data_IF_467101478097
#
_entry.id   IF_467101478097
#
_cell.length_a   1.000
_cell.length_b   1.000
_cell.length_c   1.000
_cell.angle_alpha   90.00
_cell.angle_beta   90.00
_cell.angle_gamma   90.00
#
_symmetry.space_group_name_H-M   'P 1'
#
loop_
_entity.id
_entity.type
_entity.pdbx_description
1 polymer ?
#
# COMPACT_ATOMS: atom_id res chain seq x y z
N UNK A 1 -0.34 85.59 -34.47
CA UNK A 1 0.65 85.50 -33.52
C UNK A 1 0.34 83.97 -32.87
N UNK A 2 1.49 82.98 -33.83
CA UNK A 2 1.66 81.50 -33.32
C UNK A 2 2.04 81.23 -31.82
N UNK A 3 1.53 80.62 -30.87
CA UNK A 3 1.92 80.28 -29.58
C UNK A 3 2.48 78.56 -29.92
N UNK A 4 3.77 78.90 -29.57
CA UNK A 4 4.14 77.07 -29.79
C UNK A 4 4.66 76.86 -27.91
N UNK A 5 3.70 75.87 -27.76
CA UNK A 5 3.92 74.98 -26.71
C UNK A 5 5.00 74.18 -26.36
N UNK A 6 5.69 74.57 -25.24
CA UNK A 6 6.85 73.34 -25.49
C UNK A 6 6.89 71.98 -24.49
N UNK A 7 7.34 71.02 -25.45
CA UNK A 7 6.63 70.15 -25.17
C UNK A 7 7.94 69.32 -24.16
N UNK A 8 7.11 68.87 -22.63
CA UNK A 8 7.85 68.97 -21.85
C UNK A 8 8.16 67.11 -22.09
N UNK A 9 9.26 66.71 -21.81
CA UNK A 9 9.68 65.41 -22.13
C UNK A 9 9.43 64.88 -20.29
N UNK A 10 8.45 63.70 -20.69
CA UNK A 10 8.48 62.73 -19.41
C UNK A 10 9.66 61.86 -19.49
N UNK A 11 10.19 61.58 -18.66
CA UNK A 11 10.81 60.86 -17.95
C UNK A 11 10.93 59.70 -18.49
N UNK A 12 10.98 58.41 -19.01
CA UNK A 12 11.02 57.37 -19.26
C UNK A 12 11.59 56.08 -18.11
N UNK A 13 10.71 56.27 -17.00
CA UNK A 13 10.98 55.13 -16.38
C UNK A 13 11.39 54.11 -16.47
N UNK A 14 13.03 53.83 -16.73
CA UNK A 14 13.70 52.68 -16.96
C UNK A 14 13.21 51.88 -15.63
N UNK A 15 12.24 51.16 -15.48
CA UNK A 15 12.53 50.05 -14.21
C UNK A 15 13.26 48.72 -15.09
N UNK A 16 14.54 48.89 -14.70
CA UNK A 16 15.30 47.80 -14.83
C UNK A 16 14.54 46.89 -13.97
N UNK A 17 14.06 45.99 -15.05
CA UNK A 17 14.02 44.32 -14.40
C UNK A 17 15.04 43.42 -13.71
N UNK A 18 16.16 44.20 -12.60
CA UNK A 18 16.83 43.41 -11.89
C UNK A 18 16.79 41.69 -11.83
N UNK A 19 16.86 40.94 -12.76
CA UNK A 19 16.74 39.53 -12.99
C UNK A 19 17.79 39.12 -13.38
N UNK A 20 18.30 39.24 -13.02
CA UNK A 20 20.61 38.98 -13.57
C UNK A 20 20.78 38.95 -12.33
N UNK A 21 20.04 37.81 -10.78
CA UNK A 21 20.93 37.38 -10.15
C UNK A 21 21.54 36.08 -11.06
N UNK A 22 22.36 35.88 -12.04
CA UNK A 22 23.03 34.94 -12.90
C UNK A 22 23.64 34.20 -11.20
N UNK A 23 22.76 32.63 -11.40
CA UNK A 23 23.33 31.98 -10.54
C UNK A 23 24.79 31.25 -10.85
N UNK A 24 25.73 31.64 -9.64
CA UNK A 24 27.08 31.54 -9.93
C UNK A 24 27.31 30.15 -9.95
N UNK A 25 28.22 29.68 -10.91
CA UNK A 25 28.72 27.57 -10.84
C UNK A 25 28.47 27.27 -9.62
N UNK A 26 29.13 28.02 -8.69
CA UNK A 26 29.51 26.93 -6.95
C UNK A 26 27.61 26.86 -6.42
N UNK A 27 26.67 27.97 -6.88
CA UNK A 27 24.81 27.90 -6.60
C UNK A 27 24.58 26.94 -7.39
N UNK A 28 24.73 27.00 -8.94
CA UNK A 28 24.25 25.92 -9.74
C UNK A 28 24.29 24.56 -9.22
N UNK A 29 25.60 24.26 -9.05
CA UNK A 29 26.19 22.87 -8.98
C UNK A 29 25.63 22.41 -7.22
N UNK A 30 25.56 23.56 -6.33
CA UNK A 30 25.32 22.74 -5.11
C UNK A 30 23.19 22.92 -4.87
N UNK A 31 22.98 23.69 -5.67
CA UNK A 31 21.12 23.13 -6.20
C UNK A 31 21.22 21.79 -6.86
N UNK A 32 22.28 21.76 -7.81
CA UNK A 32 21.62 20.19 -8.40
C UNK A 32 22.17 18.87 -7.31
N UNK A 33 23.15 19.42 -7.18
CA UNK A 33 24.30 18.32 -5.89
C UNK A 33 22.45 18.14 -4.87
N UNK A 34 22.67 19.04 -3.91
CA UNK A 34 20.84 19.78 -2.88
C UNK A 34 19.81 18.06 -3.96
N UNK A 35 18.94 18.79 -5.25
CA UNK A 35 18.19 18.22 -5.78
C UNK A 35 18.40 16.59 -6.08
N UNK A 36 19.80 16.21 -6.16
CA UNK A 36 20.65 14.91 -7.06
C UNK A 36 20.08 14.14 -5.21
N UNK A 37 20.56 14.44 -4.40
CA UNK A 37 20.78 13.98 -2.63
C UNK A 37 19.47 14.06 -2.50
N UNK A 38 18.35 14.97 -2.83
CA UNK A 38 16.66 14.82 -1.90
C UNK A 38 16.45 13.83 -3.00
N UNK A 39 16.57 13.23 -4.63
CA UNK A 39 16.03 12.19 -5.09
C UNK A 39 16.03 11.39 -5.09
N UNK A 40 17.46 10.95 -5.12
CA UNK A 40 18.00 9.69 -4.04
C UNK A 40 17.60 8.97 -2.65
N UNK A 41 17.54 10.41 -1.75
CA UNK A 41 17.37 10.19 -0.52
C UNK A 41 15.20 9.56 -1.05
N UNK A 42 14.36 10.12 -1.41
CA UNK A 42 13.33 10.19 -1.94
C UNK A 42 12.98 8.72 -2.18
N UNK A 43 13.62 8.35 -3.14
CA UNK A 43 13.83 7.21 -3.93
C UNK A 43 13.95 5.96 -3.38
N UNK A 44 15.11 5.94 -2.38
CA UNK A 44 15.75 5.32 -1.19
C UNK A 44 14.76 4.97 -0.35
N UNK A 45 13.97 6.11 -0.08
CA UNK A 45 12.65 5.90 1.02
C UNK A 45 11.45 5.13 0.71
N UNK A 46 11.03 5.77 -0.43
CA UNK A 46 10.08 5.03 -1.41
C UNK A 46 10.16 3.65 -1.89
N UNK A 47 11.27 3.52 -2.11
CA UNK A 47 11.49 1.70 -2.38
C UNK A 47 11.59 0.66 -1.24
N UNK A 48 12.68 0.95 -0.50
CA UNK A 48 13.26 0.21 0.67
C UNK A 48 12.51 0.58 2.28
N UNK A 49 11.99 1.40 2.33
CA UNK A 49 11.42 1.72 4.06
C UNK A 49 9.84 1.85 3.75
N UNK A 50 8.89 2.77 2.85
CA UNK A 50 7.69 2.81 3.24
C UNK A 50 7.07 1.48 2.56
N UNK A 51 7.48 0.32 1.39
CA UNK A 51 6.76 -0.77 1.40
C UNK A 51 6.84 -1.59 2.98
N UNK A 52 7.38 -1.11 3.62
CA UNK A 52 8.16 -2.46 4.87
C UNK A 52 7.31 -1.76 6.03
N UNK A 53 6.84 -0.76 5.83
CA UNK A 53 5.47 0.08 7.05
C UNK A 53 4.93 -0.74 7.33
N UNK A 54 4.19 -1.19 8.21
CA UNK A 54 3.03 -1.85 8.19
C UNK A 54 2.41 -0.90 9.11
N UNK A 55 1.16 -0.64 8.70
CA UNK A 55 0.36 0.38 8.76
C UNK A 55 -1.30 -0.03 9.46
N UNK A 56 -1.59 0.03 10.56
CA UNK A 56 -3.05 -0.28 10.85
C UNK A 56 -4.03 1.53 10.65
N UNK A 57 -4.64 1.20 9.70
CA UNK A 57 -6.28 2.13 9.89
C UNK A 57 -7.02 1.59 10.45
N UNK A 58 -7.90 2.20 11.23
CA UNK A 58 -8.98 2.38 12.16
C UNK A 58 -10.35 3.08 11.37
N UNK A 59 -11.31 2.27 11.20
CA UNK A 59 -12.97 2.96 11.15
C UNK A 59 -13.44 2.59 11.93
N UNK A 60 -14.41 3.40 12.27
CA UNK A 60 -15.83 3.48 13.17
C UNK A 60 -17.08 3.76 12.18
N UNK A 61 -17.61 2.73 12.55
CA UNK A 61 -19.13 2.63 11.73
C UNK A 61 -19.98 2.49 12.31
N UNK A 62 -21.55 2.94 12.69
CA UNK A 62 -22.72 2.77 13.18
C UNK A 62 -23.98 2.77 12.30
N UNK A 63 -23.80 1.09 11.54
CA UNK A 63 -24.68 0.98 10.65
C UNK A 63 -25.89 1.37 11.04
N UNK A 64 -27.51 1.93 10.36
CA UNK A 64 -28.65 1.87 10.50
C UNK A 64 -29.00 0.58 11.19
N UNK A 65 -30.08 0.54 12.33
CA UNK A 65 -30.55 -0.32 13.07
C UNK A 65 -29.32 -0.89 13.92
N UNK A 66 -27.92 -0.56 14.29
CA UNK A 66 -26.81 -0.97 14.99
C UNK A 66 -27.12 -0.65 16.67
N UNK A 67 -27.39 -2.35 17.54
CA UNK A 67 -27.85 -1.65 18.66
C UNK A 67 -26.85 -0.66 19.34
N UNK A 68 -27.14 0.32 20.25
CA UNK A 68 -26.35 0.89 20.83
C UNK A 68 -25.10 0.45 21.53
N UNK A 69 -25.50 -0.51 22.22
CA UNK A 69 -24.82 -1.01 23.52
C UNK A 69 -23.91 -1.93 22.60
N UNK A 70 -24.00 -2.91 21.59
CA UNK A 70 -22.93 -3.67 20.76
C UNK A 70 -22.36 -3.41 19.94
N UNK A 71 -20.97 -3.91 20.60
CA UNK A 71 -19.29 -3.56 20.07
C UNK A 71 -18.84 -4.43 19.65
N UNK A 72 -18.55 -4.44 18.09
CA UNK A 72 -18.03 -5.57 17.53
C UNK A 72 -16.13 -5.02 16.90
N UNK A 73 -15.56 -5.70 17.18
CA UNK A 73 -13.96 -5.37 16.68
C UNK A 73 -13.76 -6.18 15.73
N UNK A 74 -13.46 -5.69 14.34
CA UNK A 74 -13.91 -6.72 13.15
C UNK A 74 -11.63 -6.50 12.71
N UNK A 75 -10.82 -7.29 12.76
CA UNK A 75 -9.66 -7.25 11.86
C UNK A 75 -9.95 -7.41 10.38
N UNK A 76 -9.31 -6.92 9.80
CA UNK A 76 -9.54 -7.28 8.57
C UNK A 76 -7.85 -7.45 7.63
N UNK A 77 -7.92 -8.28 6.71
CA UNK A 77 -6.86 -8.28 5.92
C UNK A 77 -7.12 -8.88 4.42
N UNK A 78 -6.47 -8.40 3.57
CA UNK A 78 -6.43 -8.62 2.38
C UNK A 78 -5.19 -8.29 1.78
N UNK A 79 -5.59 -8.65 0.56
CA UNK A 79 -4.00 -8.87 -0.74
C UNK A 79 -2.74 -8.63 -0.17
N UNK A 80 -2.49 -10.26 0.85
CA UNK A 80 -1.29 -10.55 0.64
C UNK A 80 -0.03 -10.79 -0.36
N UNK A 81 -0.75 -11.07 -1.51
CA UNK A 81 0.17 -10.88 -2.91
C UNK A 81 1.30 -12.30 -1.85
N UNK A 82 1.46 -13.10 -1.18
CA UNK A 82 2.69 -14.07 -0.51
C UNK A 82 3.81 -14.00 -1.80
N UNK A 83 4.78 -12.98 -1.78
CA UNK A 83 5.83 -13.62 -2.39
C UNK A 83 7.42 -12.84 -1.60
N UNK A 84 8.40 -12.80 -2.39
CA UNK A 84 9.68 -12.30 -2.01
C UNK A 84 9.92 -11.56 -3.14
N UNK A 85 10.52 -9.95 -2.39
CA UNK A 85 10.53 -9.38 -1.52
C UNK A 85 9.78 -8.76 -0.98
N UNK A 86 8.43 -8.94 -1.61
CA UNK A 86 7.92 -7.57 -0.79
C UNK A 86 6.64 -7.59 0.32
N UNK A 87 6.23 -9.15 0.75
CA UNK A 87 5.32 -9.94 1.05
C UNK A 87 5.93 -10.94 1.41
N UNK A 88 7.09 -11.28 2.28
CA UNK A 88 7.43 -12.59 2.60
C UNK A 88 6.88 -13.12 4.24
N UNK A 89 7.56 -14.59 4.16
CA UNK A 89 6.90 -14.76 5.28
C UNK A 89 6.91 -14.46 6.69
N UNK A 90 7.96 -14.01 7.08
CA UNK A 90 8.55 -13.07 8.07
C UNK A 90 7.35 -11.80 8.31
N UNK A 91 7.29 -11.10 6.78
CA UNK A 91 6.53 -9.94 6.94
C UNK A 91 4.72 -10.62 7.46
N UNK A 92 4.12 -11.61 6.75
CA UNK A 92 3.15 -12.30 7.37
C UNK A 92 3.25 -12.79 8.70
N UNK A 93 4.03 -13.04 9.02
CA UNK A 93 4.53 -13.25 10.89
C UNK A 93 3.43 -11.90 11.64
N UNK A 94 4.64 -10.81 11.01
CA UNK A 94 4.78 -9.53 12.18
C UNK A 94 2.88 -9.31 11.48
N UNK A 95 2.55 -8.98 10.55
CA UNK A 95 0.64 -9.73 10.09
C UNK A 95 0.20 -9.74 11.30
N UNK A 96 0.80 -11.04 11.25
CA UNK A 96 -0.43 -11.74 12.29
C UNK A 96 -0.40 -11.42 13.84
N UNK A 97 0.83 -10.94 14.29
CA UNK A 97 1.20 -10.74 15.47
C UNK A 97 0.83 -9.77 15.85
N UNK A 98 0.61 -8.15 14.62
CA UNK A 98 -0.12 -7.14 15.10
C UNK A 98 -1.51 -7.30 15.20
N UNK A 99 -1.72 -8.01 14.06
CA UNK A 99 -3.58 -8.31 14.69
C UNK A 99 -3.89 -8.94 15.76
N UNK A 100 -3.09 -9.95 16.23
CA UNK A 100 -3.64 -10.24 17.59
C UNK A 100 -3.23 -9.69 18.61
N UNK A 101 -2.55 -8.46 18.79
CA UNK A 101 -1.91 -7.26 19.07
C UNK A 101 -3.62 -6.87 19.28
N UNK A 102 -3.87 -6.45 18.30
CA UNK A 102 -4.99 -5.46 18.03
C UNK A 102 -6.31 -5.89 18.88
N UNK A 103 -6.33 -7.24 19.35
CA UNK A 103 -7.30 -7.97 19.99
C UNK A 103 -8.62 -8.01 19.71
N UNK A 104 -9.09 -8.41 17.83
CA UNK A 104 -10.14 -8.27 17.55
C UNK A 104 -11.15 -9.54 18.25
N UNK A 105 -12.62 -8.68 18.17
CA UNK A 105 -13.45 -9.80 18.12
C UNK A 105 -13.62 -11.08 17.49
N UNK A 106 -13.52 -11.07 15.61
CA UNK A 106 -13.58 -11.29 14.96
C UNK A 106 -12.24 -10.69 13.82
N UNK A 107 -11.55 -11.43 13.02
CA UNK A 107 -10.58 -11.50 11.76
C UNK A 107 -11.26 -12.25 10.47
N UNK A 108 -11.53 -11.20 9.45
CA UNK A 108 -11.90 -11.81 8.19
C UNK A 108 -10.47 -11.49 7.02
N UNK A 109 -10.45 -12.51 6.54
CA UNK A 109 -9.59 -12.54 5.34
C UNK A 109 -10.26 -12.37 4.00
N UNK A 110 -10.04 -11.38 3.03
CA UNK A 110 -10.60 -10.81 1.93
C UNK A 110 -9.74 -11.87 0.64
N UNK A 111 -9.12 -12.55 0.60
CA UNK A 111 -8.29 -13.18 -0.61
C UNK A 111 -7.05 -12.41 -1.21
N UNK A 112 -7.02 -12.63 -1.82
CA UNK A 112 -5.39 -12.59 -2.84
C UNK A 112 -4.38 -12.73 -2.12
N UNK A 113 -3.89 -13.31 -1.53
CA UNK A 113 -3.40 -14.56 -0.37
C UNK A 113 -1.83 -14.62 -2.03
N UNK A 114 -2.43 -15.42 -3.21
CA UNK A 114 -1.37 -15.60 -4.03
C UNK A 114 -0.45 -14.48 -4.44
N UNK A 115 0.65 -14.14 -5.32
CA UNK A 115 0.88 -13.17 -5.97
C UNK A 115 1.06 -13.79 -7.50
N UNK A 116 0.31 -12.58 -8.15
CA UNK A 116 0.46 -13.31 -9.41
C UNK A 116 1.13 -11.66 -10.43
N UNK A 117 1.72 -11.22 -9.90
CA UNK A 117 2.51 -9.75 -10.55
C UNK A 117 4.37 -10.12 -10.86
N UNK A 118 4.66 -8.86 -11.91
CA UNK A 118 5.63 -9.19 -12.56
C UNK A 118 7.05 -9.28 -11.63
N UNK A 119 7.08 -8.24 -10.56
CA UNK A 119 8.35 -7.77 -9.82
C UNK A 119 8.41 -8.47 -8.33
N UNK A 120 8.61 -9.84 -8.67
CA UNK A 120 8.42 -10.91 -7.44
C UNK A 120 9.98 -11.66 -7.97
N UNK A 121 10.46 -12.12 -7.09
CA UNK A 121 11.49 -12.78 -6.88
C UNK A 121 11.47 -14.52 -7.13
N UNK A 122 10.24 -14.50 -5.69
CA UNK A 122 9.65 -15.98 -5.65
C UNK A 122 8.37 -15.79 -5.52
N UNK A 123 7.36 -16.23 -6.16
CA UNK A 123 6.47 -16.04 -5.62
C UNK A 123 6.63 -17.49 -4.00
N UNK A 124 5.65 -17.62 -2.95
CA UNK A 124 5.92 -18.64 -2.15
C UNK A 124 4.67 -19.24 -1.82
N UNK A 125 5.08 -20.51 -1.80
CA UNK A 125 4.21 -21.06 -1.70
C UNK A 125 2.56 -21.25 -0.62
N UNK A 126 1.72 -21.83 -1.11
CA UNK A 126 0.38 -21.40 0.18
C UNK A 126 0.91 -22.37 1.41
N UNK A 127 1.75 -23.64 0.95
CA UNK A 127 2.57 -24.53 2.13
C UNK A 127 3.15 -23.45 3.24
N UNK A 128 3.43 -22.55 3.07
CA UNK A 128 4.61 -21.44 3.53
C UNK A 128 3.70 -20.61 4.62
N UNK A 129 3.15 -19.84 3.87
CA UNK A 129 2.15 -18.64 4.38
C UNK A 129 0.46 -18.92 5.06
N UNK A 130 0.40 -20.30 4.90
CA UNK A 130 -1.21 -20.79 5.20
C UNK A 130 -1.11 -21.03 6.81
N UNK A 131 0.05 -21.60 7.69
CA UNK A 131 0.12 -22.02 8.54
C UNK A 131 0.58 -21.00 9.60
N UNK A 132 1.27 -19.89 9.34
CA UNK A 132 1.35 -18.48 9.34
C UNK A 132 -0.18 -17.49 9.59
N UNK A 133 -1.00 -17.91 8.54
CA UNK A 133 -2.30 -17.10 8.84
C UNK A 133 -3.13 -17.82 10.17
N UNK A 134 -2.78 -19.19 10.07
CA UNK A 134 -3.75 -20.27 11.42
C UNK A 134 -3.15 -19.32 12.68
N UNK A 135 -1.87 -18.73 12.77
CA UNK A 135 -2.14 -18.16 13.95
C UNK A 135 -2.29 -17.12 14.49
N UNK A 136 -3.56 -16.62 13.83
CA UNK A 136 -4.70 -15.76 13.87
C UNK A 136 -5.56 -16.00 15.14
N UNK A 137 -5.62 -14.64 15.84
CA UNK A 137 -6.83 -15.00 17.22
C UNK A 137 -7.77 -14.34 17.25
N UNK A 138 -9.02 -14.66 16.98
CA UNK A 138 -10.61 -14.01 17.83
C UNK A 138 -11.12 -14.92 18.39
N UNK A 139 -12.11 -14.49 18.82
CA UNK A 139 -13.13 -15.30 19.84
C UNK A 139 -14.33 -15.64 18.71
N UNK A 140 -14.71 -14.98 17.97
CA UNK A 140 -16.00 -15.38 17.14
C UNK A 140 -14.96 -15.65 16.09
N UNK A 141 -13.99 -16.32 16.07
CA UNK A 141 -13.20 -16.81 14.70
C UNK A 141 -12.64 -15.94 14.06
N UNK A 142 -11.63 -16.56 13.12
CA UNK A 142 -11.09 -16.40 11.61
C UNK A 142 -11.92 -17.08 10.17
N UNK A 143 -12.08 -16.04 9.45
CA UNK A 143 -13.30 -16.60 8.09
C UNK A 143 -12.36 -15.80 6.80
N UNK A 144 -12.40 -16.75 5.59
CA UNK A 144 -11.66 -16.37 5.14
C UNK A 144 -12.57 -16.22 3.83
N UNK A 145 -12.24 -15.73 2.47
CA UNK A 145 -13.05 -15.71 1.10
C UNK A 145 -12.10 -16.04 0.49
N UNK A 146 -12.09 -15.85 -0.92
CA UNK A 146 -10.94 -16.24 -1.83
C UNK A 146 -11.09 -14.85 -2.89
N UNK A 147 -9.79 -14.44 -3.45
CA UNK A 147 -9.85 -13.34 -4.07
C UNK A 147 -9.57 -13.89 -5.63
N UNK A 148 -9.91 -12.68 -6.36
CA UNK A 148 -9.60 -13.27 -7.96
C UNK A 148 -7.77 -13.86 -8.48
N UNK A 149 -7.16 -13.42 -7.89
CA UNK A 149 -5.55 -13.95 -8.06
C UNK A 149 -5.25 -15.34 -7.31
N UNK A 150 -6.25 -15.55 -6.33
CA UNK A 150 -6.19 -17.32 -5.98
C UNK A 150 -6.68 -17.91 -6.79
N UNK A 151 -7.76 -17.88 -7.59
CA UNK A 151 -8.44 -18.48 -8.58
C UNK A 151 -7.54 -18.06 -10.19
N UNK A 152 -7.22 -16.87 -10.61
CA UNK A 152 -6.58 -16.73 -11.88
C UNK A 152 -5.18 -17.51 -11.79
N UNK A 153 -4.62 -17.53 -10.83
CA UNK A 153 -2.97 -17.60 -10.84
C UNK A 153 -3.01 -19.19 -10.61
N UNK A 154 -3.78 -20.42 -9.85
CA UNK A 154 -3.93 -21.30 -9.87
C UNK A 154 -3.81 -22.11 -11.30
N UNK A 155 -2.86 -22.92 -12.09
CA UNK A 155 -2.95 -23.22 -13.09
C UNK A 155 -3.78 -24.62 -13.14
N UNK A 156 -3.79 -25.03 -12.03
CA UNK A 156 -4.21 -26.33 -12.05
C UNK A 156 -6.06 -25.99 -12.35
N UNK A 157 -6.38 -25.10 -11.39
CA UNK A 157 -7.67 -25.22 -11.72
C UNK A 157 -8.33 -24.50 -13.22
N UNK A 158 -7.59 -22.97 -13.36
CA UNK A 158 -7.52 -22.69 -14.64
C UNK A 158 -7.49 -23.86 -16.01
N UNK A 159 -6.93 -24.99 -15.47
CA UNK A 159 -6.63 -25.85 -17.15
C UNK A 159 -7.67 -26.54 -17.03
N UNK A 160 -8.37 -26.87 -15.62
CA UNK A 160 -9.44 -28.18 -15.30
C UNK A 160 -10.76 -27.44 -15.58
N UNK A 161 -10.94 -26.35 -15.19
CA UNK A 161 -11.80 -25.34 -15.53
C UNK A 161 -12.72 -25.67 -13.86
N UNK A 162 -12.54 -26.67 -13.11
CA UNK A 162 -12.89 -27.30 -11.72
C UNK A 162 -11.83 -27.29 -10.71
N UNK A 163 -12.65 -27.72 -9.64
CA UNK A 163 -11.89 -27.98 -7.98
C UNK A 163 -11.88 -26.51 -7.44
N UNK A 164 -10.77 -26.67 -6.95
CA UNK A 164 -10.87 -25.40 -5.24
C UNK A 164 -9.32 -25.38 -5.32
N UNK A 165 -9.16 -23.72 -5.27
CA UNK A 165 -7.44 -23.04 -5.86
C UNK A 165 -7.25 -23.53 -4.26
N UNK A 166 -5.60 -24.12 -4.63
CA UNK A 166 -4.55 -24.35 -3.37
C UNK A 166 -4.35 -23.38 -2.38
N UNK A 167 -4.66 -22.30 -2.71
CA UNK A 167 -5.25 -21.01 -1.68
C UNK A 167 -6.47 -21.51 -0.19
N UNK A 168 -7.13 -21.53 -1.22
CA UNK A 168 -8.55 -22.54 -0.35
C UNK A 168 -8.24 -23.84 0.67
N UNK A 169 -7.41 -24.62 0.07
CA UNK A 169 -7.06 -26.59 0.89
C UNK A 169 -5.72 -25.85 1.91
N UNK A 170 -5.39 -25.14 1.62
CA UNK A 170 -4.12 -24.56 2.38
C UNK A 170 -4.90 -23.62 3.47
N UNK A 171 -5.66 -22.76 3.16
CA UNK A 171 -6.13 -22.14 4.73
C UNK A 171 -6.99 -23.09 5.69
N UNK A 172 -7.79 -24.14 5.04
CA UNK A 172 -8.85 -25.17 5.27
C UNK A 172 -7.88 -25.72 6.68
N UNK A 173 -6.91 -26.17 5.86
CA UNK A 173 -5.74 -26.77 6.44
C UNK A 173 -5.26 -26.58 7.63
N UNK A 174 -4.96 -24.95 7.63
CA UNK A 174 -4.54 -24.50 8.67
C UNK A 174 -5.29 -23.68 9.80
N UNK A 175 -7.14 -24.54 9.55
CA UNK A 175 -8.24 -24.27 10.48
C UNK A 175 -9.06 -23.04 10.26
N UNK A 176 -8.87 -22.88 9.12
CA UNK A 176 -9.30 -21.23 8.53
C UNK A 176 -10.85 -21.63 7.84
N UNK A 177 -11.49 -21.23 7.92
CA UNK A 177 -13.01 -21.73 6.81
C UNK A 177 -12.92 -20.73 5.94
N UNK A 178 -13.19 -21.60 4.47
CA UNK A 178 -13.29 -20.40 3.38
C UNK A 178 -14.59 -20.33 3.08
N UNK A 179 -15.27 -19.37 2.81
CA UNK A 179 -16.48 -18.80 2.07
C UNK A 179 -16.31 -18.94 0.30
N UNK A 180 -17.64 -19.61 -0.01
CA UNK A 180 -17.48 -19.06 -1.46
C UNK A 180 -18.74 -18.80 -1.82
N UNK A 181 -19.35 -17.75 -2.80
CA UNK A 181 -20.85 -17.39 -2.85
C UNK A 181 -21.42 -18.32 -4.03
#
# INVERSE_FOLDING_TARGET
>A
RRGRFPLQSLPILRRHLGWAHMLTRRRFLKLIGGVGALSVSTTAYGFGIEPERLKVTRYSLSPPQWPADFRLKIAVIADLHACDPWMSVRRIERIVARTNALRPDITVLLGDYVAGHRHVTRSIPAAEWAPVLGGLKAPLGVHAILGNHDWWDDRAVQREGKGHPVARQALEAAGIPVYEN
#
